data_IF_221283991288
#
_entry.id   IF_221283991288
#
_cell.length_a   1.000
_cell.length_b   1.000
_cell.length_c   1.000
_cell.angle_alpha   90.00
_cell.angle_beta   90.00
_cell.angle_gamma   90.00
#
_symmetry.space_group_name_H-M   'P 1'
#
loop_
_entity.id
_entity.type
_entity.pdbx_description
1 polymer ?
2 non-polymer ?
#
# COMPACT_ATOMS: atom_id res chain seq x y z
N UNK A 1 0.27 -4.13 -0.44
CA UNK A 1 -0.90 -3.29 -0.28
C UNK A 1 -0.62 -1.90 -0.86
N UNK A 2 -1.60 -1.40 -1.59
CA UNK A 2 -1.48 -0.08 -2.21
C UNK A 2 -2.82 0.64 -2.23
N UNK A 3 -2.97 1.54 -3.24
CA UNK A 3 -4.20 2.31 -3.38
C UNK A 3 -5.32 1.44 -3.95
N UNK A 4 -6.43 1.43 -3.23
CA UNK A 4 -7.58 0.65 -3.65
C UNK A 4 -8.53 1.53 -4.45
N UNK A 5 -9.02 0.98 -5.55
CA UNK A 5 -9.93 1.71 -6.42
C UNK A 5 -11.36 1.38 -5.99
N UNK A 6 -12.04 2.41 -5.49
CA UNK A 6 -13.41 2.24 -5.04
C UNK A 6 -14.39 2.39 -6.20
N UNK A 7 -13.84 2.34 -7.41
CA UNK A 7 -14.65 2.47 -8.61
C UNK A 7 -14.73 1.11 -9.32
N UNK A 8 -13.58 0.47 -9.44
CA UNK A 8 -13.51 -0.82 -10.10
C UNK A 8 -13.31 -1.89 -9.02
N UNK A 9 -12.56 -1.52 -7.99
CA UNK A 9 -12.29 -2.44 -6.89
C UNK A 9 -10.95 -3.15 -7.09
N UNK A 10 -10.07 -2.47 -7.81
CA UNK A 10 -8.75 -3.03 -8.08
C UNK A 10 -7.73 -2.34 -7.20
N UNK A 11 -6.46 -2.69 -7.41
CA UNK A 11 -5.38 -2.11 -6.64
C UNK A 11 -4.35 -1.47 -7.56
N UNK A 12 -3.77 -0.38 -7.09
CA UNK A 12 -2.76 0.34 -7.86
C UNK A 12 -3.24 1.75 -8.19
N UNK A 13 -4.36 2.12 -7.60
CA UNK A 13 -4.93 3.44 -7.83
C UNK A 13 -6.17 3.62 -6.94
N UNK A 14 -6.46 4.88 -6.64
CA UNK A 14 -7.61 5.21 -5.81
C UNK A 14 -8.77 5.61 -6.71
N UNK A 15 -9.97 5.54 -6.13
CA UNK A 15 -11.17 5.90 -6.86
C UNK A 15 -10.97 7.26 -7.54
N UNK A 16 -10.59 8.23 -6.72
CA UNK A 16 -10.37 9.57 -7.23
C UNK A 16 -9.29 9.56 -8.32
N UNK A 17 -8.38 8.60 -8.19
CA UNK A 17 -7.30 8.47 -9.16
C UNK A 17 -7.83 7.77 -10.42
N UNK A 18 -8.89 7.00 -10.22
CA UNK A 18 -9.51 6.27 -11.32
C UNK A 18 -10.40 7.24 -12.10
N UNK A 19 -10.16 7.32 -13.40
CA UNK A 19 -10.93 8.20 -14.25
C UNK A 19 -11.14 9.55 -13.54
N UNK A 20 -10.03 10.23 -13.30
CA UNK A 20 -10.08 11.52 -12.62
C UNK A 20 -10.55 12.61 -13.61
N UNK A 21 -10.19 12.42 -14.86
CA UNK A 21 -10.56 13.37 -15.89
C UNK A 21 -11.57 12.74 -16.86
#
# INVERSE_FOLDING_TARGET
KGPVCFSCGKTGHIKRDCKEE
#
